data_IF_149157432310
#
_entry.id   IF_149157432310
#
_cell.length_a   1.000
_cell.length_b   1.000
_cell.length_c   1.000
_cell.angle_alpha   90.00
_cell.angle_beta   90.00
_cell.angle_gamma   90.00
#
_symmetry.space_group_name_H-M   'P 1'
#
loop_
_entity.id
_entity.type
_entity.pdbx_description
1 polymer ?
#
# COMPACT_ATOMS: atom_id res chain seq x y z
N UNK A 1 11.69 -25.69 -13.04
CA UNK A 1 11.52 -25.27 -11.31
C UNK A 1 10.75 -26.18 -10.96
N UNK A 2 11.46 -26.36 -9.55
CA UNK A 2 10.57 -27.18 -8.69
C UNK A 2 9.46 -26.01 -7.99
N UNK A 3 8.67 -26.36 -7.84
CA UNK A 3 7.78 -25.78 -7.19
C UNK A 3 7.52 -26.37 -5.80
N UNK A 4 8.51 -25.62 -5.06
CA UNK A 4 8.90 -25.62 -3.80
C UNK A 4 7.37 -25.34 -3.03
N UNK A 5 6.89 -26.79 -2.89
CA UNK A 5 5.37 -26.12 -1.85
C UNK A 5 5.95 -26.10 -0.64
N UNK A 6 4.98 -24.94 0.08
CA UNK A 6 4.92 -24.23 1.40
C UNK A 6 5.04 -25.34 2.11
N UNK A 7 5.87 -25.24 3.17
CA UNK A 7 5.99 -26.29 4.39
C UNK A 7 5.40 -25.40 5.54
N UNK A 8 4.67 -26.38 6.37
CA UNK A 8 4.13 -26.19 7.88
C UNK A 8 4.68 -24.78 8.49
N UNK A 9 5.97 -24.87 8.90
CA UNK A 9 6.78 -23.30 9.36
C UNK A 9 5.78 -21.99 8.91
N UNK A 10 5.79 -22.22 7.28
CA UNK A 10 5.51 -21.14 6.38
C UNK A 10 4.48 -20.97 6.64
N UNK A 11 2.82 -21.81 6.75
CA UNK A 11 1.74 -21.60 6.82
C UNK A 11 1.33 -20.95 8.51
N UNK A 12 2.37 -21.62 9.52
CA UNK A 12 2.47 -21.48 10.88
C UNK A 12 2.98 -19.66 10.74
N UNK A 13 3.49 -18.79 10.06
CA UNK A 13 4.27 -17.73 10.13
C UNK A 13 3.24 -16.65 9.41
N UNK A 14 2.41 -17.06 8.66
CA UNK A 14 1.25 -16.48 7.77
C UNK A 14 0.10 -16.67 9.34
N UNK A 15 0.25 -17.00 9.70
CA UNK A 15 -1.16 -17.40 10.78
C UNK A 15 -1.16 -16.93 11.99
N UNK A 16 0.48 -16.43 12.26
CA UNK A 16 0.87 -15.60 13.17
C UNK A 16 0.78 -14.35 12.72
N UNK A 17 1.15 -14.19 11.89
CA UNK A 17 1.18 -12.42 11.52
C UNK A 17 -0.47 -12.10 11.73
N UNK A 18 -1.15 -12.62 10.28
CA UNK A 18 -2.25 -12.26 11.01
C UNK A 18 -3.19 -12.20 12.12
N UNK A 19 -2.65 -13.35 13.02
CA UNK A 19 -3.21 -13.10 14.81
C UNK A 19 -2.70 -11.94 15.18
N UNK A 20 -1.27 -12.02 15.26
CA UNK A 20 -0.27 -10.51 15.78
C UNK A 20 -1.43 -9.09 15.37
N UNK A 21 -0.94 -9.22 13.99
CA UNK A 21 -1.73 -7.70 13.61
C UNK A 21 -2.91 -7.52 13.42
N UNK A 22 -4.04 -8.52 13.61
CA UNK A 22 -5.64 -8.38 14.06
C UNK A 22 -6.20 -7.19 15.01
N UNK A 23 -5.37 -7.17 16.36
CA UNK A 23 -5.93 -5.75 16.73
C UNK A 23 -5.90 -4.78 16.34
N UNK A 24 -4.47 -4.36 15.19
CA UNK A 24 -4.21 -3.26 14.76
C UNK A 24 -4.55 -2.94 13.48
N UNK A 25 -4.92 -3.81 12.63
CA UNK A 25 -5.86 -3.75 11.47
C UNK A 25 -7.01 -4.51 11.28
N UNK A 26 -8.29 -3.73 11.14
CA UNK A 26 -9.41 -4.31 11.48
C UNK A 26 -9.90 -5.63 10.61
N UNK A 27 -9.13 -6.59 10.14
CA UNK A 27 -9.54 -7.36 9.37
C UNK A 27 -8.74 -8.39 9.41
N UNK A 28 -9.31 -9.89 9.90
CA UNK A 28 -8.48 -10.94 9.73
C UNK A 28 -8.10 -11.39 8.46
N UNK A 29 -7.90 -10.64 7.29
CA UNK A 29 -7.18 -10.83 6.29
C UNK A 29 -6.07 -11.56 5.80
N UNK A 30 -6.13 -12.52 5.08
CA UNK A 30 -4.79 -13.58 4.67
C UNK A 30 -3.72 -12.32 4.10
N UNK A 31 -2.09 -13.30 4.02
CA UNK A 31 -1.36 -12.47 3.66
C UNK A 31 -1.68 -12.52 1.69
N UNK A 32 -2.71 -13.69 1.53
CA UNK A 32 -2.96 -13.53 -0.47
C UNK A 32 -4.00 -11.84 -0.58
N UNK A 33 -5.06 -12.21 0.58
CA UNK A 33 -6.05 -10.86 0.04
C UNK A 33 -5.56 -9.71 0.28
N UNK A 34 -4.99 -9.53 1.23
CA UNK A 34 -3.71 -8.51 1.65
C UNK A 34 -3.11 -7.78 0.12
N UNK A 35 -2.25 -8.92 0.11
CA UNK A 35 -1.96 -8.63 -1.78
C UNK A 35 -2.66 -8.27 -2.82
N UNK A 36 -4.02 -8.87 -2.94
CA UNK A 36 -4.70 -8.63 -3.53
C UNK A 36 -5.77 -7.23 -3.85
N UNK A 37 -5.56 -7.03 -2.01
CA UNK A 37 -6.14 -5.76 -1.88
C UNK A 37 -4.99 -4.76 -2.00
N UNK A 38 -3.88 -5.00 -1.83
CA UNK A 38 -2.98 -3.74 -2.31
C UNK A 38 -2.50 -3.54 -3.84
N UNK A 39 -3.12 -4.98 -4.66
CA UNK A 39 -2.60 -4.48 -6.10
C UNK A 39 -4.21 -4.01 -6.74
N UNK A 40 -5.13 -4.13 -5.68
CA UNK A 40 -6.91 -3.47 -6.52
C UNK A 40 -6.57 -2.27 -6.50
N UNK A 41 -6.23 -1.54 -4.57
CA UNK A 41 -6.04 -0.75 -4.74
C UNK A 41 -5.36 0.48 -5.48
N UNK A 42 -3.72 -0.02 -5.87
CA UNK A 42 -2.83 0.23 -6.57
C UNK A 42 -3.39 0.57 -8.22
N UNK A 43 -4.60 -0.75 -8.74
CA UNK A 43 -4.88 -0.22 -9.78
C UNK A 43 -5.81 0.64 -9.78
N UNK A 44 -6.78 0.99 -8.96
CA UNK A 44 -7.88 2.01 -8.48
C UNK A 44 -6.94 3.94 -8.91
N UNK A 45 -5.97 3.58 -8.17
CA UNK A 45 -4.66 4.72 -8.06
C UNK A 45 -4.24 4.88 -9.29
N UNK A 46 -3.70 4.12 -10.29
CA UNK A 46 -3.55 4.32 -11.88
C UNK A 46 -4.61 4.58 -12.63
N UNK A 47 -5.98 4.34 -12.56
CA UNK A 47 -7.00 4.76 -13.38
C UNK A 47 -7.21 5.46 -12.81
N UNK A 48 -7.15 6.43 -11.75
CA UNK A 48 -7.99 7.73 -11.30
C UNK A 48 -8.77 7.74 -10.25
N UNK A 49 -8.27 8.23 -8.84
CA UNK A 49 -8.75 8.03 -7.63
C UNK A 49 -10.08 8.76 -7.40
N UNK A 50 -11.05 8.23 -6.69
CA UNK A 50 -12.24 8.57 -6.71
C UNK A 50 -11.95 9.71 -5.57
N UNK A 51 -12.54 11.05 -5.88
CA UNK A 51 -12.34 12.50 -4.86
C UNK A 51 -12.92 12.05 -3.61
N UNK A 52 -14.39 10.98 -4.07
CA UNK A 52 -15.31 10.97 -2.95
C UNK A 52 -14.73 10.70 -1.76
N UNK A 53 -13.80 9.28 -1.98
CA UNK A 53 -12.78 8.57 -1.37
C UNK A 53 -11.34 9.30 -0.38
N UNK A 54 -10.94 10.73 -0.95
CA UNK A 54 -10.08 11.55 -0.73
C UNK A 54 -9.59 11.42 0.92
N UNK A 55 -10.26 11.26 1.77
CA UNK A 55 -10.37 11.55 3.34
C UNK A 55 -10.20 10.43 3.62
N UNK A 56 -10.53 8.83 2.81
CA UNK A 56 -10.17 7.72 3.19
C UNK A 56 -9.14 7.10 2.66
N UNK A 57 -8.02 7.74 1.93
CA UNK A 57 -6.95 7.23 0.83
C UNK A 57 -6.09 7.05 2.48
N UNK A 58 -5.64 6.99 3.40
CA UNK A 58 -4.73 6.38 4.03
C UNK A 58 -5.18 5.41 4.84
N UNK A 59 -7.00 5.28 4.67
CA UNK A 59 -7.37 3.86 5.12
C UNK A 59 -6.62 2.66 4.35
N UNK A 60 -6.60 3.08 3.07
CA UNK A 60 -6.54 2.10 1.83
C UNK A 60 -5.35 1.54 1.95
N UNK A 61 -4.40 2.95 2.37
CA UNK A 61 -2.13 2.48 2.50
C UNK A 61 -2.68 1.46 3.93
N UNK A 62 -3.53 1.39 4.54
CA UNK A 62 -3.43 0.52 5.88
C UNK A 62 -2.94 -1.32 5.35
N UNK A 63 -3.51 -1.38 3.98
CA UNK A 63 -3.21 -2.66 3.59
C UNK A 63 -1.54 -3.46 2.94
N UNK A 64 -1.22 -1.69 2.94
CA UNK A 64 0.44 -1.60 2.49
C UNK A 64 1.31 -1.63 3.47
N UNK A 65 0.54 -0.93 4.90
CA UNK A 65 1.59 -1.19 6.45
C UNK A 65 1.18 -2.61 6.99
N UNK A 66 0.28 -3.29 6.50
CA UNK A 66 -0.18 -4.85 7.34
C UNK A 66 0.81 -4.78 6.64
N UNK A 67 1.14 -5.48 5.38
CA UNK A 67 2.06 -6.19 4.23
C UNK A 67 3.42 -5.67 5.36
N UNK A 68 4.01 -4.54 5.83
CA UNK A 68 5.11 -4.19 5.95
C UNK A 68 5.54 -4.73 7.57
N UNK A 69 4.74 -4.58 7.93
CA UNK A 69 4.54 -5.48 9.66
C UNK A 69 4.44 -7.39 9.53
N UNK A 70 3.78 -7.58 8.66
CA UNK A 70 4.12 -9.23 8.73
C UNK A 70 5.39 -9.81 7.76
N UNK A 71 6.32 -8.87 7.43
CA UNK A 71 6.99 -9.33 6.43
C UNK A 71 8.27 -9.55 7.72
N UNK A 72 8.62 -8.90 8.24
CA UNK A 72 9.35 -9.01 9.38
C UNK A 72 9.34 -10.67 10.60
N UNK A 73 7.59 -11.02 10.14
CA UNK A 73 6.99 -12.15 11.06
C UNK A 73 7.05 -13.40 10.21
N UNK A 74 7.14 -12.87 8.70
CA UNK A 74 7.22 -14.74 7.77
C UNK A 74 8.43 -14.89 7.92
N UNK A 75 8.35 -16.46 7.23
CA UNK A 75 9.61 -17.17 7.04
C UNK A 75 10.47 -16.69 5.87
N UNK A 76 11.31 -16.97 6.16
CA UNK A 76 12.26 -15.89 4.46
C UNK A 76 11.30 -16.57 3.15
N UNK A 77 11.51 -17.83 3.01
CA UNK A 77 10.94 -18.52 2.15
C UNK A 77 9.66 -17.90 1.45
N UNK A 78 8.69 -17.84 2.42
CA UNK A 78 7.43 -17.07 1.55
C UNK A 78 7.71 -15.41 1.42
N UNK A 79 8.43 -14.29 2.38
CA UNK A 79 9.11 -13.40 1.81
C UNK A 79 9.54 -13.44 0.14
N UNK A 80 10.74 -14.03 -0.20
CA UNK A 80 11.15 -14.73 -1.54
C UNK A 80 10.24 -14.84 -2.65
N UNK A 81 9.43 -15.60 -2.27
CA UNK A 81 8.12 -16.43 -3.05
C UNK A 81 7.23 -14.66 -3.37
N UNK A 82 7.10 -13.98 -2.54
CA UNK A 82 6.30 -12.64 -2.81
C UNK A 82 7.02 -11.55 -3.11
N UNK A 83 8.16 -11.48 -2.67
CA UNK A 83 8.71 -10.02 -2.83
C UNK A 83 8.73 -9.60 -4.10
N UNK A 84 9.06 -10.35 -5.22
CA UNK A 84 8.80 -9.71 -6.77
C UNK A 84 7.71 -8.87 -7.24
N UNK A 85 6.43 -10.11 -6.42
CA UNK A 85 5.30 -9.22 -6.93
C UNK A 85 5.04 -7.66 -6.11
N UNK A 86 5.42 -8.26 -4.39
CA UNK A 86 5.31 -6.90 -4.30
C UNK A 86 6.45 -5.31 -4.41
N UNK A 87 7.17 -5.84 -5.12
CA UNK A 87 7.90 -4.59 -5.21
C UNK A 87 7.72 -3.86 -6.88
N UNK A 88 6.72 -5.17 -7.71
CA UNK A 88 5.86 -4.58 -8.62
C UNK A 88 5.09 -3.67 -8.44
N UNK A 89 4.11 -4.06 -7.33
CA UNK A 89 3.57 -2.72 -7.21
C UNK A 89 3.71 -1.90 -6.55
N UNK A 90 4.88 -2.03 -5.51
CA UNK A 90 4.90 -0.48 -4.94
C UNK A 90 6.12 -0.02 -5.97
N UNK A 91 6.31 -0.13 -7.12
CA UNK A 91 6.98 0.26 -8.27
C UNK A 91 6.04 1.18 -9.22
N UNK A 92 4.83 0.57 -9.58
CA UNK A 92 3.10 1.16 -10.02
C UNK A 92 2.80 2.38 -9.23
N UNK A 93 2.47 1.72 -7.85
CA UNK A 93 1.89 2.58 -6.97
C UNK A 93 3.02 4.05 -7.02
N UNK A 94 4.18 4.23 -6.80
CA UNK A 94 5.03 5.26 -6.82
C UNK A 94 5.22 6.10 -7.78
N UNK A 95 5.33 5.29 -9.29
CA UNK A 95 4.40 6.00 -10.70
C UNK A 95 3.50 6.71 -10.39
N UNK A 96 2.32 6.02 -9.86
CA UNK A 96 1.01 6.25 -10.01
C UNK A 96 0.56 7.51 -8.89
N UNK A 97 2.00 7.63 -8.19
CA UNK A 97 1.59 8.50 -7.09
C UNK A 97 2.78 9.86 -7.00
N UNK A 98 2.60 10.85 -6.54
CA UNK A 98 3.32 12.59 -6.37
C UNK A 98 4.21 12.25 -4.82
N UNK A 99 4.97 12.40 -4.21
CA UNK A 99 4.88 12.91 -2.84
C UNK A 99 4.27 14.08 -2.47
N UNK A 100 4.07 13.60 -1.06
CA UNK A 100 2.93 15.21 -0.41
C UNK A 100 3.87 16.47 -0.25
N UNK A 101 2.91 17.54 0.29
CA UNK A 101 3.62 18.39 0.47
C UNK A 101 4.43 18.22 1.90
N UNK A 102 5.73 18.59 1.25
CA UNK A 102 6.89 18.72 2.72
C UNK A 102 5.91 19.45 3.81
N UNK A 103 5.88 18.49 5.23
CA UNK A 103 5.53 18.91 6.60
C UNK A 103 6.11 18.65 7.57
N UNK A 104 7.02 19.62 7.88
CA UNK A 104 8.50 19.47 8.63
C UNK A 104 9.49 18.41 8.24
N UNK A 105 9.51 17.52 7.30
CA UNK A 105 10.52 16.48 6.87
C UNK A 105 10.45 16.80 5.22
N UNK A 106 11.64 16.67 4.46
CA UNK A 106 12.22 16.96 3.30
C UNK A 106 11.35 15.67 2.26
N UNK A 107 11.45 16.55 0.62
CA UNK A 107 10.99 15.37 0.18
C UNK A 107 11.95 14.01 0.13
N UNK A 108 12.99 14.21 0.47
CA UNK A 108 13.99 13.14 -0.27
C UNK A 108 14.43 12.25 1.39
N UNK A 109 13.96 13.03 2.44
CA UNK A 109 14.00 12.54 3.98
C UNK A 109 12.58 11.26 3.82
N UNK A 110 11.41 11.70 3.38
CA UNK A 110 10.15 11.16 3.07
C UNK A 110 10.36 9.70 2.40
N UNK A 111 11.54 9.77 0.95
CA UNK A 111 10.99 9.05 0.57
C UNK A 111 12.59 7.70 1.09
N UNK A 112 12.92 7.81 2.56
CA UNK A 112 13.82 7.12 2.65
C UNK A 112 13.22 6.64 3.62
N UNK A 113 11.77 7.34 4.30
CA UNK A 113 11.39 6.56 5.41
C UNK A 113 10.71 4.74 5.26
N UNK A 114 10.81 4.01 5.91
CA UNK A 114 10.76 2.40 6.20
C UNK A 114 8.85 2.32 5.26
N UNK A 115 8.14 3.77 5.52
CA UNK A 115 6.83 3.75 5.51
C UNK A 115 6.74 4.53 4.41
N UNK A 116 7.55 4.77 2.87
CA UNK A 116 7.66 5.73 2.15
C UNK A 116 6.37 5.92 1.74
N UNK A 117 5.42 4.96 1.27
CA UNK A 117 4.27 4.94 0.87
C UNK A 117 3.03 6.11 1.34
N UNK A 118 3.03 6.27 2.55
CA UNK A 118 2.57 7.14 3.50
C UNK A 118 2.07 8.88 3.43
N UNK A 119 3.99 9.02 2.36
CA UNK A 119 4.16 10.52 2.21
C UNK A 119 3.60 10.80 0.32
N UNK A 120 2.36 10.25 -0.04
CA UNK A 120 2.30 10.38 -1.49
C UNK A 120 0.77 10.35 -1.53
N UNK A 121 0.33 10.76 -2.36
CA UNK A 121 -0.96 11.45 -2.91
C UNK A 121 -0.99 11.07 -4.67
N UNK A 122 -2.76 10.77 -5.03
CA UNK A 122 -2.50 10.40 -6.22
C UNK A 122 -2.27 10.76 -7.31
N UNK A 123 -1.52 10.50 -8.65
CA UNK A 123 -1.32 11.73 -9.82
C UNK A 123 -2.61 12.28 -10.10
N UNK A 124 -3.50 11.15 -10.34
CA UNK A 124 -4.86 11.15 -11.61
C UNK A 124 -6.07 10.63 -10.81
N UNK A 125 -7.48 12.25 -10.62
CA UNK A 125 -8.04 11.51 -9.62
C UNK A 125 -9.26 11.60 -11.15
N UNK A 126 -10.77 11.03 -10.52
CA UNK A 126 -11.81 11.63 -11.37
C UNK A 126 -13.19 11.72 -9.81
N UNK A 127 -13.58 12.16 -10.17
CA UNK A 127 -15.37 12.84 -9.90
C UNK A 127 -14.86 14.74 -9.88
N UNK A 128 -15.97 15.62 -8.93
CA UNK A 128 -15.91 16.59 -9.26
C UNK A 128 -15.05 17.08 -8.61
N UNK A 129 -14.17 18.40 -9.64
CA UNK A 129 -13.19 19.45 -8.90
C UNK A 129 -13.43 20.56 -8.02
N UNK A 130 -15.08 20.40 -7.72
CA UNK A 130 -15.31 21.41 -6.60
C UNK A 130 -15.32 20.58 -4.71
N UNK A 131 -14.86 19.54 -4.82
CA UNK A 131 -14.56 18.97 -3.41
C UNK A 131 -13.05 18.95 -3.27
N UNK A 132 -13.52 19.48 -1.96
CA UNK A 132 -12.15 19.45 -1.05
C UNK A 132 -11.25 18.17 -1.33
N UNK A 133 -10.05 18.41 -1.47
CA UNK A 133 -8.76 17.51 -1.08
C UNK A 133 -7.84 17.89 -0.16
N UNK A 134 -7.38 16.67 0.28
CA UNK A 134 -6.04 17.45 1.50
C UNK A 134 -5.46 17.66 1.09
N UNK A 135 -5.02 18.77 1.93
CA UNK A 135 -4.12 20.11 1.99
C UNK A 135 -2.49 19.86 1.53
N UNK A 136 -2.26 18.53 1.45
CA UNK A 136 -0.86 17.72 1.65
C UNK A 136 -1.05 17.26 0.11
N UNK A 137 -1.73 16.94 -0.50
CA UNK A 137 -2.27 16.92 -2.21
C UNK A 137 -2.24 18.16 -2.60
N UNK A 138 -0.62 18.14 -2.88
CA UNK A 138 0.13 19.32 -3.79
C UNK A 138 1.73 19.29 -4.48
N UNK A 139 1.09 19.45 -5.60
CA UNK A 139 0.18 19.97 -6.58
C UNK A 139 -1.08 19.24 -6.38
N UNK A 140 -2.01 19.77 -6.77
CA UNK A 140 -3.57 19.43 -7.03
C UNK A 140 -3.32 18.20 -8.01
N UNK A 141 -3.69 16.88 -7.73
CA UNK A 141 -3.88 16.05 -9.31
C UNK A 141 -4.38 16.33 -10.14
N UNK A 142 -4.40 16.05 -11.28
CA UNK A 142 -5.15 16.02 -12.53
C UNK A 142 -6.41 15.18 -12.46
N UNK A 143 -7.41 16.11 -12.60
CA UNK A 143 -9.07 15.51 -13.47
C UNK A 143 -8.62 14.76 -14.62
N UNK A 144 -9.64 13.46 -14.14
CA UNK A 144 -9.50 13.03 -15.71
C UNK A 144 -11.02 12.23 -15.75
N UNK A 145 -11.69 12.27 -16.78
CA UNK A 145 -12.79 11.72 -16.99
C UNK A 145 -13.92 10.78 -16.97
#
# INVERSE_FOLDING_TARGET
MKSELLGAEDYASVLRATQLLSSRYLHGMTLNARMEAWAEFVADVEEGFDTMWAWEFDNDLAHRDWLHDAWPILTERVCQLRQSELDALDERFRVATAPIKPFGMSQSAMSQQARWWQFRYPRLVTGDPAEELPATWSPVPTYID
#
